data_IF_319967197069
#
_entry.id   IF_319967197069
#
_cell.length_a   1.000
_cell.length_b   1.000
_cell.length_c   1.000
_cell.angle_alpha   90.00
_cell.angle_beta   90.00
_cell.angle_gamma   90.00
#
_symmetry.space_group_name_H-M   'P 1'
#
loop_
_entity.id
_entity.type
_entity.pdbx_description
1 polymer ?
#
# COMPACT_ATOMS: atom_id res chain seq x y z
N UNK A 1 1.83 13.81 2.47
CA UNK A 1 1.46 13.45 4.30
C UNK A 1 2.89 12.71 4.69
N UNK A 2 3.27 11.27 4.96
CA UNK A 2 4.59 10.94 5.86
C UNK A 2 5.75 12.02 5.68
N UNK A 3 6.08 12.37 4.35
CA UNK A 3 7.38 13.22 4.20
C UNK A 3 7.13 14.33 4.59
N UNK A 4 5.44 14.90 4.77
CA UNK A 4 5.41 16.30 5.39
C UNK A 4 5.48 16.04 7.06
N UNK A 5 4.77 15.46 7.18
CA UNK A 5 4.89 14.84 9.32
C UNK A 5 6.29 14.91 10.08
N UNK A 6 7.47 14.69 9.27
CA UNK A 6 8.71 14.81 9.77
C UNK A 6 10.02 15.18 8.68
N UNK A 7 9.74 16.78 8.87
CA UNK A 7 10.46 17.66 7.81
C UNK A 7 11.95 17.47 8.30
N UNK A 8 13.30 17.07 7.65
CA UNK A 8 14.16 16.46 8.56
C UNK A 8 14.93 15.09 7.77
N UNK A 9 13.56 14.30 7.50
CA UNK A 9 14.07 12.57 7.46
C UNK A 9 12.88 11.98 6.11
N UNK A 10 12.92 12.66 5.40
CA UNK A 10 12.24 12.58 3.83
C UNK A 10 13.01 11.30 3.02
N UNK A 11 14.54 11.27 3.25
CA UNK A 11 14.69 10.10 2.99
C UNK A 11 14.22 8.42 3.49
N UNK A 12 14.51 8.31 4.99
CA UNK A 12 14.07 7.69 5.51
C UNK A 12 12.26 6.73 5.55
N UNK A 13 11.78 7.98 5.20
CA UNK A 13 10.29 8.12 5.38
C UNK A 13 9.97 7.04 3.93
N UNK A 14 11.10 7.92 2.90
CA UNK A 14 10.71 7.42 1.64
C UNK A 14 11.25 6.10 1.38
N UNK A 15 12.31 5.54 1.98
CA UNK A 15 12.66 4.26 1.76
C UNK A 15 12.10 3.30 2.34
N UNK A 16 11.64 3.33 3.55
CA UNK A 16 11.01 2.97 4.27
C UNK A 16 9.26 2.78 3.59
N UNK A 17 8.85 3.38 3.15
CA UNK A 17 7.38 2.82 2.61
C UNK A 17 7.75 2.55 0.50
N UNK A 18 8.65 3.01 0.18
CA UNK A 18 8.97 2.43 -1.62
C UNK A 18 9.45 1.12 -0.67
N UNK A 19 10.18 0.41 0.14
CA UNK A 19 10.59 -1.18 0.86
C UNK A 19 9.65 -2.25 0.91
N UNK A 20 8.64 -1.44 2.10
CA UNK A 20 7.47 -2.08 2.69
C UNK A 20 6.47 -2.13 1.04
N UNK A 21 6.36 -1.20 -0.07
CA UNK A 21 5.29 -1.93 -1.09
C UNK A 21 6.37 -2.59 -2.17
N UNK A 22 7.51 -2.23 -2.72
CA UNK A 22 8.43 -3.30 -3.24
C UNK A 22 8.19 -4.79 -2.28
N UNK A 23 8.40 -4.92 -1.02
CA UNK A 23 8.46 -5.97 -0.22
C UNK A 23 7.62 -7.08 -0.40
N UNK A 24 6.18 -5.96 -0.09
CA UNK A 24 4.57 -6.46 0.08
C UNK A 24 4.57 -7.15 -1.54
N UNK A 25 4.60 -6.21 -2.48
CA UNK A 25 4.20 -6.34 -3.91
C UNK A 25 4.98 -7.82 -4.35
N UNK A 26 6.16 -7.82 -4.30
CA UNK A 26 6.89 -9.07 -4.54
C UNK A 26 6.67 -10.21 -3.90
N UNK A 27 5.89 -10.28 -2.05
CA UNK A 27 5.84 -11.47 -1.98
C UNK A 27 4.31 -11.85 -2.38
N UNK A 28 3.70 -10.75 -2.53
CA UNK A 28 2.03 -10.82 -3.01
C UNK A 28 2.02 -11.13 -4.35
N UNK A 29 3.41 -10.96 -5.69
CA UNK A 29 3.14 -12.10 -6.40
C UNK A 29 3.44 -13.41 -6.63
N UNK A 30 4.43 -13.67 -5.75
CA UNK A 30 4.76 -15.17 -5.79
C UNK A 30 3.55 -15.86 -5.14
N UNK A 31 2.90 -15.60 -4.01
CA UNK A 31 1.73 -15.92 -3.45
C UNK A 31 0.61 -15.97 -4.77
N UNK A 32 0.14 -14.97 -5.23
CA UNK A 32 -0.46 -14.75 -6.82
C UNK A 32 -0.75 -15.95 -7.56
N UNK A 33 1.02 -15.42 -8.26
CA UNK A 33 1.26 -16.75 -8.98
C UNK A 33 1.11 -18.15 -8.78
N UNK A 34 1.28 -18.63 -7.37
CA UNK A 34 0.84 -19.99 -7.18
C UNK A 34 -0.47 -20.50 -7.04
N UNK A 35 -1.44 -19.08 -6.96
CA UNK A 35 -2.77 -19.57 -6.27
C UNK A 35 -3.38 -19.34 -7.83
N UNK A 36 -2.70 -18.88 -9.12
CA UNK A 36 -2.86 -18.73 -10.54
C UNK A 36 -2.72 -20.28 -10.74
N UNK A 37 -1.58 -20.87 -10.35
CA UNK A 37 -1.77 -21.95 -11.17
C UNK A 37 -2.52 -23.08 -10.99
N UNK A 38 -3.26 -22.94 -9.44
CA UNK A 38 -3.83 -23.79 -8.53
C UNK A 38 -5.24 -23.81 -8.93
N UNK A 39 -6.02 -22.78 -8.84
CA UNK A 39 -6.93 -22.61 -9.36
C UNK A 39 -7.74 -21.41 -10.36
N UNK A 40 -6.71 -20.78 -11.45
CA UNK A 40 -6.59 -20.50 -12.45
C UNK A 40 -6.68 -19.06 -12.36
N UNK A 41 -6.44 -18.22 -13.59
CA UNK A 41 -6.32 -16.37 -13.54
C UNK A 41 -7.78 -15.85 -13.20
N UNK A 42 -8.95 -16.92 -13.39
CA UNK A 42 -10.20 -16.02 -13.26
C UNK A 42 -10.49 -15.71 -12.09
N UNK A 43 -10.20 -16.59 -10.90
CA UNK A 43 -10.17 -16.20 -9.58
C UNK A 43 -9.53 -15.41 -8.88
N UNK A 44 -8.48 -15.47 -9.68
CA UNK A 44 -7.23 -14.34 -9.03
C UNK A 44 -7.84 -13.36 -9.46
N UNK A 45 -7.83 -13.23 -10.75
CA UNK A 45 -8.45 -11.31 -11.35
C UNK A 45 -9.45 -11.20 -9.64
N UNK A 46 -10.23 -12.00 -10.16
CA UNK A 46 -11.80 -11.60 -8.98
C UNK A 46 -11.68 -10.96 -7.45
N UNK A 47 -10.90 -12.53 -6.89
CA UNK A 47 -9.72 -11.71 -5.79
C UNK A 47 -9.25 -10.08 -6.07
N UNK A 48 -8.32 -10.12 -6.73
CA UNK A 48 -7.80 -8.87 -6.92
C UNK A 48 -8.43 -7.66 -7.32
N UNK A 49 -9.37 -7.72 -7.84
CA UNK A 49 -10.59 -6.78 -7.62
C UNK A 49 -11.27 -6.15 -6.99
N UNK A 50 -11.16 -7.08 -5.43
CA UNK A 50 -11.34 -6.63 -4.01
C UNK A 50 -10.09 -6.25 -3.22
N UNK A 51 -8.59 -5.92 -4.45
CA UNK A 51 -7.60 -5.41 -3.10
C UNK A 51 -8.50 -4.12 -3.25
N UNK A 52 -8.47 -3.23 -3.88
CA UNK A 52 -8.64 -1.76 -4.30
C UNK A 52 -10.07 -1.35 -2.93
N UNK A 53 -10.43 -2.50 -2.64
CA UNK A 53 -11.37 -2.13 -1.31
C UNK A 53 -10.46 -2.26 -0.14
N UNK A 54 -9.50 -2.46 -0.02
CA UNK A 54 -8.66 -1.90 1.62
C UNK A 54 -7.98 -0.94 1.12
N UNK A 55 -8.17 0.18 0.15
CA UNK A 55 -8.04 1.02 -0.24
C UNK A 55 -8.59 2.07 0.52
N UNK A 56 -10.42 1.88 0.31
CA UNK A 56 -11.01 3.02 1.25
C UNK A 56 -10.95 2.55 2.83
N UNK A 57 -10.17 1.86 3.86
CA UNK A 57 -9.45 2.32 4.88
C UNK A 57 -8.56 3.76 5.15
N UNK A 58 -7.86 3.91 4.07
CA UNK A 58 -7.79 5.66 3.72
C UNK A 58 -8.50 6.50 4.13
N UNK A 59 -9.70 6.34 3.97
CA UNK A 59 -11.03 7.51 4.60
C UNK A 59 -10.73 7.50 6.02
N UNK A 60 -10.26 6.51 6.56
CA UNK A 60 -9.99 7.15 8.03
C UNK A 60 -8.92 7.95 8.74
N UNK A 61 -8.11 8.23 7.51
CA UNK A 61 -6.66 8.91 7.77
C UNK A 61 -7.48 10.61 7.81
N UNK A 62 -7.04 11.37 8.89
CA UNK A 62 -7.24 12.25 9.38
C UNK A 62 -6.89 13.36 8.82
N UNK A 63 -7.19 14.57 8.42
CA UNK A 63 -6.90 15.59 7.42
C UNK A 63 -5.60 16.37 8.31
N UNK A 64 -4.70 16.36 7.63
CA UNK A 64 -3.58 17.02 8.46
C UNK A 64 -3.27 18.75 7.66
N UNK A 65 -4.47 19.01 6.80
CA UNK A 65 -3.59 20.50 6.39
C UNK A 65 -4.64 21.45 7.55
N UNK A 66 -5.35 21.36 8.38
CA UNK A 66 -5.37 22.29 9.25
C UNK A 66 -4.64 22.44 10.45
N UNK A 67 -3.67 21.85 10.62
CA UNK A 67 -2.31 21.76 12.11
C UNK A 67 -1.31 22.60 11.96
N UNK A 68 -1.26 23.38 10.55
CA UNK A 68 -0.24 24.48 10.51
C UNK A 68 -0.54 26.10 10.30
N UNK A 69 -1.10 26.28 11.36
CA UNK A 69 -0.86 27.25 11.77
C UNK A 69 -1.27 27.58 13.46
N UNK A 70 -0.16 27.44 14.01
CA UNK A 70 0.87 27.86 15.60
C UNK A 70 1.76 28.55 15.38
#
# INVERSE_FOLDING_TARGET
YAQELVPGRIGMISGLFFGLAFGLGGIGAAILGVMADAVGLELVYQVCAFLPAIGFLAVFLPDIEHGYKA
#
